data_IF_109006565402
#
_entry.id   IF_109006565402
#
_cell.length_a   1.000
_cell.length_b   1.000
_cell.length_c   1.000
_cell.angle_alpha   90.00
_cell.angle_beta   90.00
_cell.angle_gamma   90.00
#
_symmetry.space_group_name_H-M   'P 1'
#
loop_
_entity.id
_entity.type
_entity.pdbx_description
1 polymer ?
#
# COMPACT_ATOMS: atom_id res chain seq x y z
N UNK A 1 -22.94 -4.92 -25.21
CA UNK A 1 -22.65 -4.70 -23.46
C UNK A 1 -22.07 -5.88 -23.62
N UNK A 2 -21.03 -5.03 -22.86
CA UNK A 2 -19.41 -5.85 -22.80
C UNK A 2 -19.75 -6.91 -21.54
N UNK A 3 -19.01 -7.99 -21.99
CA UNK A 3 -18.84 -9.27 -21.27
C UNK A 3 -17.66 -9.17 -20.31
N UNK A 4 -17.47 -9.61 -19.29
CA UNK A 4 -16.12 -9.84 -18.45
C UNK A 4 -15.51 -11.22 -18.37
N UNK A 5 -15.05 -11.36 -18.54
CA UNK A 5 -14.07 -12.73 -18.32
C UNK A 5 -12.61 -12.31 -17.46
N UNK A 6 -12.89 -13.11 -16.15
CA UNK A 6 -11.71 -13.15 -15.23
C UNK A 6 -10.70 -14.28 -15.59
N UNK A 7 -9.33 -13.49 -15.63
CA UNK A 7 -8.47 -14.33 -15.63
C UNK A 7 -6.96 -14.53 -14.41
N UNK A 8 -7.54 -15.06 -13.24
CA UNK A 8 -6.45 -14.96 -12.45
C UNK A 8 -4.84 -15.44 -12.43
N UNK A 9 -3.68 -14.39 -12.21
CA UNK A 9 -2.16 -14.70 -12.58
C UNK A 9 -1.94 -14.00 -11.52
N UNK A 10 -0.45 -14.98 -11.26
CA UNK A 10 0.32 -14.11 -10.39
C UNK A 10 1.58 -14.13 -10.64
N UNK A 11 2.25 -12.91 -10.43
CA UNK A 11 3.46 -13.19 -10.37
C UNK A 11 4.96 -13.57 -9.25
N UNK A 12 5.36 -13.99 -8.97
CA UNK A 12 6.40 -14.53 -7.68
C UNK A 12 8.10 -14.03 -7.91
N UNK A 13 8.22 -13.07 -7.85
CA UNK A 13 10.12 -13.37 -7.58
C UNK A 13 10.69 -12.50 -6.75
N UNK A 14 11.94 -13.07 -6.32
CA UNK A 14 12.99 -12.16 -5.36
C UNK A 14 13.71 -11.39 -5.80
N UNK A 15 13.84 -10.21 -5.45
CA UNK A 15 14.28 -9.20 -6.11
C UNK A 15 15.11 -8.30 -4.80
N UNK A 16 15.96 -8.96 -4.85
CA UNK A 16 17.62 -7.90 -4.14
C UNK A 16 17.21 -7.02 -4.71
N UNK A 17 17.34 -5.85 -4.27
CA UNK A 17 17.44 -4.40 -4.18
C UNK A 17 19.16 -4.32 -4.35
N UNK A 18 18.94 -3.41 -5.75
CA UNK A 18 20.38 -3.42 -5.81
C UNK A 18 21.38 -3.72 -7.31
N UNK A 19 21.43 -3.22 -8.40
CA UNK A 19 22.08 -3.72 -9.29
C UNK A 19 23.47 -3.93 -8.99
N UNK A 20 23.24 -5.60 -9.61
CA UNK A 20 24.72 -6.69 -9.92
C UNK A 20 24.19 -7.27 -10.89
N UNK A 21 25.65 -7.91 -11.37
CA UNK A 21 26.33 -8.08 -12.58
C UNK A 21 25.74 -9.92 -12.39
N UNK A 22 25.32 -10.57 -13.25
CA UNK A 22 24.80 -11.81 -13.09
C UNK A 22 25.13 -12.84 -12.65
N UNK A 23 26.06 -12.99 -12.11
CA UNK A 23 27.17 -14.01 -11.55
C UNK A 23 27.08 -14.27 -9.88
N UNK A 24 26.15 -13.78 -8.92
CA UNK A 24 26.03 -14.09 -7.71
C UNK A 24 24.98 -15.42 -7.34
N UNK A 25 25.30 -16.13 -6.69
CA UNK A 25 24.23 -17.23 -6.18
C UNK A 25 23.10 -16.91 -5.34
N UNK A 26 22.06 -17.34 -5.87
CA UNK A 26 20.71 -16.84 -4.78
C UNK A 26 20.86 -17.05 -3.04
N UNK A 27 21.51 -17.83 -2.42
CA UNK A 27 22.28 -17.78 -1.63
C UNK A 27 22.65 -16.19 -1.05
N UNK A 28 22.80 -15.77 -1.53
CA UNK A 28 23.89 -14.14 -1.09
C UNK A 28 22.40 -13.36 -1.68
N UNK A 29 21.42 -13.39 -2.17
CA UNK A 29 20.28 -12.62 -2.76
C UNK A 29 19.31 -12.88 -1.43
N UNK A 30 19.05 -13.96 -0.83
CA UNK A 30 17.78 -14.13 0.36
C UNK A 30 18.66 -13.28 1.43
N UNK A 31 19.94 -13.32 1.93
CA UNK A 31 20.83 -12.71 2.72
C UNK A 31 20.52 -10.83 2.72
N UNK A 32 19.98 -10.45 1.69
CA UNK A 32 20.28 -9.37 1.09
C UNK A 32 19.22 -8.62 0.68
N UNK A 33 18.04 -9.01 0.61
CA UNK A 33 16.25 -8.78 0.19
C UNK A 33 16.12 -8.13 1.58
N UNK A 34 14.92 -7.06 1.61
CA UNK A 34 14.77 -6.21 2.24
C UNK A 34 14.08 -7.11 3.42
N UNK A 35 14.60 -7.50 4.52
CA UNK A 35 13.38 -8.21 5.53
C UNK A 35 13.96 -7.20 6.91
N UNK A 36 12.29 -7.53 7.39
CA UNK A 36 12.07 -7.44 8.57
C UNK A 36 11.99 -7.92 9.69
N UNK A 37 11.41 -7.40 10.94
CA UNK A 37 11.12 -8.29 12.28
C UNK A 37 10.23 -9.29 12.41
N UNK A 38 9.44 -9.13 11.12
CA UNK A 38 8.02 -10.30 11.13
C UNK A 38 8.35 -10.99 9.96
N UNK A 39 8.82 -10.74 8.54
CA UNK A 39 9.02 -11.18 7.42
C UNK A 39 10.46 -11.80 6.88
N UNK A 40 11.21 -12.51 7.33
CA UNK A 40 12.28 -12.89 7.58
C UNK A 40 12.64 -12.99 6.53
N UNK A 41 12.00 -13.74 5.21
CA UNK A 41 12.18 -14.34 4.10
C UNK A 41 10.95 -13.70 3.34
N UNK A 42 11.42 -12.59 2.42
CA UNK A 42 10.92 -12.25 1.51
C UNK A 42 10.64 -12.11 -0.03
N UNK A 43 9.84 -12.99 -0.19
CA UNK A 43 9.60 -13.55 -1.65
C UNK A 43 9.00 -12.45 -2.22
N UNK A 44 8.70 -11.21 -2.21
CA UNK A 44 7.79 -10.15 -3.18
C UNK A 44 7.40 -10.74 -4.16
N UNK A 45 5.89 -10.62 -4.29
CA UNK A 45 5.23 -11.31 -5.42
C UNK A 45 3.29 -10.58 -5.52
N UNK A 46 2.75 -10.53 -6.34
CA UNK A 46 1.41 -10.15 -6.66
C UNK A 46 0.29 -11.49 -6.89
N UNK A 47 -0.58 -11.62 -6.61
CA UNK A 47 -1.93 -12.06 -6.88
C UNK A 47 -2.74 -11.33 -7.71
N UNK A 48 -3.01 -11.51 -8.90
CA UNK A 48 -3.28 -10.74 -10.26
C UNK A 48 -4.65 -10.85 -10.44
N UNK A 49 -5.45 -9.87 -11.01
CA UNK A 49 -6.66 -10.08 -11.67
C UNK A 49 -6.66 -9.08 -12.95
N UNK A 50 -7.51 -9.73 -13.81
CA UNK A 50 -7.61 -8.96 -15.08
C UNK A 50 -9.07 -9.36 -15.71
N UNK A 51 -9.99 -8.07 -16.02
CA UNK A 51 -11.21 -8.36 -16.27
C UNK A 51 -10.88 -7.92 -17.60
N UNK A 52 -11.23 -8.97 -18.73
CA UNK A 52 -11.23 -9.35 -19.63
C UNK A 52 -12.65 -8.07 -20.58
N UNK A 53 -12.31 -7.27 -21.77
CA UNK A 53 -14.10 -7.28 -22.29
C UNK A 53 -14.18 -7.43 -23.60
N UNK A 54 -15.00 -7.43 -24.40
CA UNK A 54 -15.57 -6.80 -25.28
C UNK A 54 -15.31 -5.70 -26.08
N UNK A 55 -14.39 -4.65 -25.24
CA UNK A 55 -14.53 -3.04 -25.25
C UNK A 55 -12.58 -3.48 -25.65
N UNK A 56 -11.93 -1.96 -26.36
CA UNK A 56 -10.62 -1.91 -26.08
C UNK A 56 -9.93 -1.82 -25.14
N UNK A 57 -10.39 -2.07 -23.81
CA UNK A 57 -9.44 -1.79 -22.64
C UNK A 57 -10.12 -3.28 -21.77
N UNK A 58 -8.64 -3.47 -20.69
CA UNK A 58 -8.63 -4.93 -20.14
C UNK A 58 -9.07 -4.02 -18.30
N UNK A 59 -9.64 -4.08 -17.27
CA UNK A 59 -8.97 -3.60 -15.96
C UNK A 59 -8.41 -4.80 -15.55
N UNK A 60 -7.31 -4.33 -14.67
CA UNK A 60 -6.26 -4.41 -14.11
C UNK A 60 -6.20 -4.72 -12.60
N UNK A 61 -6.05 -5.29 -11.66
CA UNK A 61 -5.73 -5.31 -9.80
C UNK A 61 -4.96 -6.28 -9.39
N UNK A 62 -4.66 -6.25 -8.45
CA UNK A 62 -3.86 -6.73 -7.65
C UNK A 62 -3.49 -7.44 -6.50
N UNK A 63 -3.34 -7.80 -5.54
CA UNK A 63 -2.99 -7.75 -4.41
C UNK A 63 -1.82 -8.30 -4.25
N UNK A 64 -1.32 -7.25 -3.44
CA UNK A 64 0.48 -7.60 -2.69
C UNK A 64 0.36 -9.14 -1.70
N UNK A 65 1.53 -9.40 -2.14
CA UNK A 65 1.82 -10.85 -1.48
C UNK A 65 3.23 -11.01 -1.05
N UNK A 66 3.84 -12.12 0.10
CA UNK A 66 4.88 -12.24 -0.06
C UNK A 66 5.30 -13.93 -0.24
N UNK A 67 4.47 -14.60 -1.10
CA UNK A 67 5.33 -15.25 -1.79
C UNK A 67 4.40 -16.60 -1.23
N UNK A 68 4.00 -17.20 -0.38
CA UNK A 68 3.83 -18.77 0.08
C UNK A 68 1.99 -18.55 0.25
N UNK A 69 1.32 -18.88 -0.38
CA UNK A 69 -0.58 -18.75 -0.45
C UNK A 69 -1.07 -18.22 -1.59
N UNK A 70 -0.38 -17.93 -2.75
CA UNK A 70 -0.69 -17.22 -3.76
C UNK A 70 -1.35 -17.68 -4.36
N UNK A 71 -1.70 -19.09 -4.62
CA UNK A 71 -2.50 -20.10 -5.12
C UNK A 71 -4.08 -20.05 -4.35
N UNK A 72 -3.98 -20.08 -2.99
CA UNK A 72 -5.03 -19.59 -2.18
C UNK A 72 -5.45 -18.45 -2.40
N UNK A 73 -4.92 -17.82 -2.99
CA UNK A 73 -5.23 -15.88 -3.06
C UNK A 73 -6.23 -15.83 -4.52
N UNK A 74 -5.62 -16.49 -5.23
CA UNK A 74 -5.79 -16.42 -6.58
C UNK A 74 -7.14 -17.64 -6.97
N UNK A 75 -7.29 -18.34 -6.47
CA UNK A 75 -8.75 -19.12 -6.61
C UNK A 75 -9.83 -18.24 -5.66
N UNK A 76 -9.41 -17.48 -4.58
CA UNK A 76 -10.36 -16.62 -4.29
C UNK A 76 -10.74 -15.30 -5.47
N UNK A 77 -9.67 -14.89 -5.90
CA UNK A 77 -9.78 -13.89 -6.87
C UNK A 77 -10.93 -14.07 -7.86
N UNK A 78 -10.81 -15.68 -8.14
CA UNK A 78 -11.57 -16.45 -9.25
C UNK A 78 -13.20 -16.03 -8.91
N UNK A 79 -13.57 -16.99 -7.68
CA UNK A 79 -14.34 -16.50 -7.05
C UNK A 79 -15.20 -15.54 -6.85
N UNK A 80 -14.46 -14.38 -6.60
CA UNK A 80 -15.22 -12.92 -6.54
C UNK A 80 -15.22 -12.45 -7.71
N UNK A 81 -14.43 -12.48 -8.93
CA UNK A 81 -14.25 -12.32 -10.12
C UNK A 81 -15.88 -12.58 -10.75
N UNK A 82 -16.15 -14.21 -10.33
CA UNK A 82 -17.33 -14.50 -10.95
C UNK A 82 -18.68 -13.92 -10.56
N UNK A 83 -18.54 -12.81 -10.20
CA UNK A 83 -19.90 -12.43 -9.50
C UNK A 83 -19.83 -11.13 -10.85
N UNK A 84 -18.95 -10.36 -11.21
CA UNK A 84 -18.82 -9.73 -12.08
C UNK A 84 -18.83 -9.81 -13.44
N UNK A 85 -18.32 -11.19 -13.86
CA UNK A 85 -18.13 -11.35 -15.30
C UNK A 85 -19.67 -11.97 -15.64
N UNK A 86 -20.06 -11.37 -16.90
CA UNK A 86 -21.16 -11.04 -17.77
C UNK A 86 -21.88 -9.32 -17.45
N UNK A 87 -21.47 -8.65 -16.53
CA UNK A 87 -22.37 -7.50 -16.09
C UNK A 87 -21.62 -6.91 -17.17
N UNK A 88 -22.64 -5.10 -17.36
CA UNK A 88 -21.74 -4.44 -18.28
C UNK A 88 -20.89 -3.49 -17.13
N UNK A 89 -20.13 -2.78 -17.45
CA UNK A 89 -19.27 -1.47 -16.59
C UNK A 89 -19.94 -0.75 -15.92
N UNK A 90 -21.00 0.26 -16.86
CA UNK A 90 -21.83 0.82 -16.40
C UNK A 90 -22.78 0.49 -15.50
N UNK A 91 -23.32 -1.29 -15.38
CA UNK A 91 -24.41 -1.34 -13.97
C UNK A 91 -23.63 -1.41 -13.29
N UNK A 92 -22.21 -1.62 -13.22
CA UNK A 92 -21.20 -1.48 -11.85
C UNK A 92 -21.12 -0.59 -11.66
N UNK A 93 -20.68 0.74 -12.08
CA UNK A 93 -20.08 1.87 -11.91
C UNK A 93 -21.54 2.84 -11.50
N UNK A 94 -22.46 2.34 -12.31
CA UNK A 94 -23.57 3.39 -12.01
C UNK A 94 -23.55 3.67 -9.88
N UNK A 95 -23.17 2.69 -9.36
CA UNK A 95 -23.08 2.35 -8.10
C UNK A 95 -22.03 1.73 -7.29
N UNK A 96 -21.41 2.25 -7.28
CA UNK A 96 -20.01 1.95 -6.63
C UNK A 96 -20.15 1.57 -5.39
N UNK A 97 -20.47 2.03 -4.47
CA UNK A 97 -21.01 1.82 -2.85
C UNK A 97 -22.24 0.84 -3.11
N UNK A 98 -22.92 0.15 -3.72
CA UNK A 98 -23.90 -0.96 -3.92
C UNK A 98 -23.20 -1.97 -4.45
N UNK A 99 -22.35 -1.91 -5.61
CA UNK A 99 -20.94 -2.78 -6.05
C UNK A 99 -20.75 -3.08 -4.72
N UNK A 100 -19.64 -2.63 -4.75
CA UNK A 100 -18.70 -3.31 -3.15
C UNK A 100 -19.87 -3.97 -2.02
N UNK A 101 -20.53 -3.24 -1.80
CA UNK A 101 -21.60 -4.46 -1.02
C UNK A 101 -21.80 -5.28 -1.09
N UNK A 102 -22.44 -5.17 -2.21
CA UNK A 102 -23.11 -6.42 -3.02
C UNK A 102 -21.77 -7.51 -2.91
N UNK A 103 -20.47 -7.51 -3.62
CA UNK A 103 -19.60 -8.29 -3.90
C UNK A 103 -19.24 -9.07 -2.11
N UNK A 104 -18.97 -8.13 -1.15
CA UNK A 104 -18.68 -8.63 0.17
C UNK A 104 -19.51 -8.71 1.36
N UNK A 105 -21.28 -9.21 0.65
CA UNK A 105 -21.68 -9.55 1.01
C UNK A 105 -22.67 -10.60 0.34
N UNK A 106 -21.96 -11.20 -0.37
CA UNK A 106 -21.66 -13.11 -0.47
C UNK A 106 -21.57 -13.80 1.05
N UNK A 107 -23.27 -14.66 1.00
CA UNK A 107 -23.32 -15.17 2.57
C UNK A 107 -22.43 -16.25 2.86
N UNK A 108 -21.93 -16.99 1.66
CA UNK A 108 -21.00 -18.03 1.85
C UNK A 108 -19.30 -18.21 2.10
N UNK A 109 -19.33 -17.11 1.02
CA UNK A 109 -17.95 -16.20 0.61
C UNK A 109 -17.44 -15.34 2.22
N UNK A 110 -18.34 -14.70 2.72
CA UNK A 110 -18.17 -13.99 4.15
C UNK A 110 -18.07 -15.12 4.82
N UNK A 111 -18.40 -16.06 4.93
CA UNK A 111 -18.56 -17.08 6.44
C UNK A 111 -16.67 -17.35 6.54
N UNK A 112 -16.13 -17.46 5.29
CA UNK A 112 -14.88 -17.88 5.41
C UNK A 112 -13.80 -16.95 5.28
N UNK A 113 -14.53 -15.32 5.09
CA UNK A 113 -13.44 -14.75 5.46
C UNK A 113 -14.80 -12.92 5.35
N UNK A 114 -14.93 -12.64 6.54
CA UNK A 114 -15.83 -11.94 6.52
C UNK A 114 -15.11 -10.06 6.27
N UNK A 115 -14.81 -9.47 5.16
CA UNK A 115 -13.98 -8.51 5.42
C UNK A 115 -12.59 -8.30 5.92
N UNK A 116 -12.22 -9.60 5.82
CA UNK A 116 -10.77 -9.85 6.18
C UNK A 116 -10.16 -10.88 5.86
N UNK A 117 -8.76 -11.16 5.42
CA UNK A 117 -8.32 -11.92 4.98
C UNK A 117 -8.19 -12.23 3.51
N UNK A 118 -7.98 -13.55 2.92
CA UNK A 118 -8.07 -13.75 1.81
C UNK A 118 -9.32 -13.33 1.01
N UNK A 119 -10.43 -13.84 1.65
CA UNK A 119 -11.03 -12.95 0.52
C UNK A 119 -11.55 -11.57 0.36
N UNK A 120 -10.89 -10.69 1.59
CA UNK A 120 -11.08 -9.82 1.58
C UNK A 120 -9.67 -8.97 0.59
N UNK A 121 -8.53 -9.48 0.67
CA UNK A 121 -7.54 -9.10 -0.49
C UNK A 121 -8.00 -9.51 -1.68
N UNK A 122 -8.52 -10.88 -2.39
CA UNK A 122 -9.33 -11.34 -3.53
C UNK A 122 -10.73 -10.05 -3.75
N UNK A 123 -11.39 -9.56 -3.41
CA UNK A 123 -12.11 -8.47 -3.17
C UNK A 123 -11.51 -7.16 -3.74
N UNK A 124 -10.25 -6.74 -2.76
CA UNK A 124 -9.49 -5.18 -3.27
C UNK A 124 -9.27 -5.93 -4.46
N UNK A 125 -8.22 -6.75 -5.13
CA UNK A 125 -8.06 -6.79 -6.38
C UNK A 125 -8.91 -6.74 -7.54
N UNK A 126 -10.44 -7.34 -7.14
CA UNK A 126 -11.66 -7.00 -8.37
C UNK A 126 -12.11 -5.95 -8.52
N UNK A 127 -12.12 -5.10 -7.03
CA UNK A 127 -12.75 -3.94 -6.69
C UNK A 127 -11.57 -3.01 -7.48
N UNK A 128 -10.72 -3.12 -7.23
CA UNK A 128 -9.20 -2.19 -7.92
C UNK A 128 -9.57 -2.48 -9.62
N UNK A 129 -9.57 -3.40 -10.12
CA UNK A 129 -9.40 -3.95 -11.79
C UNK A 129 -11.34 -3.04 -12.02
N UNK A 130 -11.87 -3.02 -11.22
CA UNK A 130 -12.87 -2.57 -11.95
C UNK A 130 -12.29 -1.16 -11.87
N UNK A 131 -11.99 -0.48 -11.08
CA UNK A 131 -12.06 0.81 -10.75
C UNK A 131 -10.54 1.40 -12.10
N UNK A 132 -9.74 0.45 -12.45
CA UNK A 132 -8.67 0.69 -13.36
C UNK A 132 -9.27 0.63 -14.55
N UNK A 133 -10.41 -0.26 -15.07
CA UNK A 133 -11.20 -0.19 -16.12
C UNK A 133 -12.03 1.00 -15.85
N UNK A 134 -13.04 1.03 -15.31
CA UNK A 134 -13.50 2.56 -15.44
C UNK A 134 -12.92 3.86 -15.74
N UNK A 135 -11.60 4.05 -15.32
CA UNK A 135 -10.77 4.97 -15.70
C UNK A 135 -10.53 5.08 -16.31
N UNK A 136 -10.06 3.66 -17.34
CA UNK A 136 -9.56 3.83 -18.83
C UNK A 136 -10.36 3.96 -19.99
N UNK A 137 -11.96 3.22 -19.53
CA UNK A 137 -13.00 3.95 -20.37
C UNK A 137 -13.17 5.65 -20.53
N UNK A 138 -13.05 6.44 -19.21
CA UNK A 138 -13.33 7.32 -19.22
C UNK A 138 -12.19 8.32 -19.83
N UNK A 139 -10.98 7.73 -20.28
CA UNK A 139 -9.82 8.46 -20.23
C UNK A 139 -9.02 9.27 -19.73
N UNK A 140 -9.38 8.95 -17.79
CA UNK A 140 -8.57 9.78 -16.96
C UNK A 140 -7.40 8.68 -16.22
N UNK A 141 -6.49 9.27 -15.55
CA UNK A 141 -5.88 8.11 -14.43
C UNK A 141 -7.15 8.31 -13.41
N UNK A 142 -7.05 7.09 -12.21
CA UNK A 142 -8.06 7.09 -11.01
C UNK A 142 -8.03 8.30 -10.05
N UNK A 143 -6.85 9.13 -9.95
CA UNK A 143 -6.73 10.30 -8.96
C UNK A 143 -7.84 11.47 -9.33
N UNK A 144 -7.68 11.62 -10.98
CA UNK A 144 -8.61 12.79 -12.04
C UNK A 144 -9.79 12.49 -12.28
N UNK A 145 -10.53 11.03 -12.43
CA UNK A 145 -11.32 10.37 -12.04
C UNK A 145 -12.52 10.77 -11.12
N UNK A 146 -11.53 10.50 -9.64
CA UNK A 146 -12.31 10.58 -8.09
C UNK A 146 -12.36 12.55 -8.10
N UNK A 147 -11.61 12.94 -8.45
CA UNK A 147 -11.47 14.26 -8.26
C UNK A 147 -12.42 15.10 -9.05
N UNK A 148 -12.80 14.71 -10.20
CA UNK A 148 -13.82 14.99 -10.63
C UNK A 148 -15.23 14.60 -10.50
N UNK A 149 -15.16 14.06 -9.76
CA UNK A 149 -16.74 13.62 -9.01
C UNK A 149 -17.38 15.07 -8.11
N UNK A 150 -18.45 14.96 -8.39
CA UNK A 150 -19.02 16.22 -7.40
C UNK A 150 -18.91 14.81 -5.41
N UNK A 151 -18.96 16.27 -4.65
CA UNK A 151 -19.17 15.06 -3.72
C UNK A 151 -20.10 14.36 -3.05
N UNK A 152 -21.40 14.19 -3.63
CA UNK A 152 -22.64 13.04 -3.79
C UNK A 152 -22.25 11.94 -4.12
N UNK A 153 -21.57 12.48 -5.59
CA UNK A 153 -21.10 10.86 -6.56
C UNK A 153 -19.69 10.13 -5.88
N UNK A 154 -18.77 11.11 -5.17
CA UNK A 154 -17.90 10.07 -4.13
C UNK A 154 -18.33 9.67 -3.09
N UNK A 155 -18.95 10.50 -2.81
CA UNK A 155 -19.82 9.75 -0.72
C UNK A 155 -20.71 7.75 -1.58
N UNK A 156 -21.26 8.11 -2.34
CA UNK A 156 -22.33 7.17 -3.21
C UNK A 156 -20.77 6.34 -3.13
N UNK A 157 -19.97 6.21 -3.03
CA UNK A 157 -18.94 5.10 -3.55
C UNK A 157 -18.63 4.40 -2.35
N UNK A 158 -18.88 4.90 -1.30
CA UNK A 158 -18.48 4.30 -0.30
C UNK A 158 -19.33 3.59 0.50
N UNK A 159 -19.23 2.56 0.99
CA UNK A 159 -20.57 1.76 2.13
C UNK A 159 -19.70 1.93 3.76
N UNK A 160 -21.06 3.52 4.03
CA UNK A 160 -20.80 3.74 5.25
C UNK A 160 -21.42 2.81 6.60
N UNK A 161 -21.98 1.52 6.07
CA UNK A 161 -21.95 0.15 7.23
C UNK A 161 -21.13 0.23 7.68
N UNK A 162 -21.16 0.04 9.33
CA UNK A 162 -20.37 -0.01 10.76
C UNK A 162 -19.67 1.18 10.52
N UNK A 163 -19.70 2.37 10.08
CA UNK A 163 -18.77 3.12 10.48
C UNK A 163 -19.63 4.30 10.54
N UNK A 164 -21.17 4.63 10.80
CA UNK A 164 -21.70 5.79 10.95
C UNK A 164 -21.56 6.68 12.36
N UNK A 165 -21.50 5.57 13.37
CA UNK A 165 -21.01 6.33 14.55
C UNK A 165 -19.53 7.11 14.62
N UNK A 166 -18.66 7.12 13.48
CA UNK A 166 -17.45 7.85 13.72
C UNK A 166 -17.78 8.70 12.07
N UNK A 167 -18.21 8.69 11.06
CA UNK A 167 -18.68 9.54 10.15
C UNK A 167 -19.89 8.94 9.28
N UNK A 168 -20.94 9.92 9.52
CA UNK A 168 -22.00 9.74 8.37
C UNK A 168 -21.68 10.41 6.83
N UNK A 169 -22.85 9.64 5.99
CA UNK A 169 -23.00 9.81 4.61
C UNK A 169 -22.85 11.45 4.19
N UNK A 170 -23.95 12.59 4.76
CA UNK A 170 -24.05 13.31 5.25
C UNK A 170 -22.82 15.00 5.58
N UNK A 171 -22.39 14.20 6.63
CA UNK A 171 -20.72 14.69 7.16
C UNK A 171 -19.90 14.77 6.25
N UNK A 172 -19.59 13.88 5.55
CA UNK A 172 -18.59 13.00 4.63
C UNK A 172 -19.07 13.83 3.02
N UNK A 173 -19.87 14.58 2.77
CA UNK A 173 -20.83 15.47 1.60
C UNK A 173 -19.84 17.03 1.91
N UNK A 174 -20.41 17.40 3.72
CA UNK A 174 -20.09 18.60 4.19
C UNK A 174 -18.48 18.83 3.73
N UNK A 175 -17.86 17.75 4.31
CA UNK A 175 -16.61 17.89 4.67
C UNK A 175 -15.77 18.38 3.21
N UNK A 176 -16.33 17.48 2.23
CA UNK A 176 -16.05 17.43 0.89
C UNK A 176 -16.59 19.04 0.06
N UNK A 177 -17.31 19.31 0.36
CA UNK A 177 -17.96 21.23 0.01
C UNK A 177 -17.36 21.92 0.36
N UNK A 178 -16.49 22.17 1.81
CA UNK A 178 -15.28 22.50 2.15
C UNK A 178 -14.22 22.84 1.75
N UNK A 179 -13.90 21.65 1.18
CA UNK A 179 -12.51 21.62 0.62
C UNK A 179 -12.52 21.67 -1.07
N UNK A 180 -13.89 21.94 -2.09
CA UNK A 180 -13.97 22.62 -3.21
C UNK A 180 -13.07 23.80 -3.64
N UNK A 181 -13.38 24.70 -2.65
CA UNK A 181 -12.87 26.19 -3.22
C UNK A 181 -11.79 26.35 -3.44
N UNK A 182 -10.32 25.41 -3.04
CA UNK A 182 -9.08 24.86 -3.05
C UNK A 182 -9.19 24.21 -4.35
N UNK A 183 -9.29 23.13 -4.70
CA UNK A 183 -9.79 21.82 -5.44
C UNK A 183 -8.71 22.11 -6.95
N UNK A 184 -9.07 23.08 -7.41
CA UNK A 184 -8.42 23.53 -8.80
C UNK A 184 -7.14 24.16 -8.93
N UNK A 185 -7.13 24.39 -7.56
CA UNK A 185 -5.25 24.65 -7.32
C UNK A 185 -4.43 23.85 -6.56
N UNK A 186 -4.92 22.81 -6.36
CA UNK A 186 -4.53 21.58 -5.38
C UNK A 186 -4.07 20.82 -7.25
N UNK A 187 -5.21 20.55 -7.62
CA UNK A 187 -4.89 19.76 -9.26
C UNK A 187 -3.62 20.06 -9.59
N UNK A 188 -3.84 21.62 -10.07
CA UNK A 188 -3.01 22.55 -10.76
C UNK A 188 -1.41 21.68 -10.25
N UNK A 189 -1.09 21.88 -8.88
CA UNK A 189 0.23 21.89 -8.09
C UNK A 189 0.71 20.33 -7.53
N UNK A 190 -0.52 19.23 -8.00
CA UNK A 190 -0.62 18.20 -8.23
C UNK A 190 0.31 17.87 -9.63
N UNK A 191 0.47 18.25 -10.55
CA UNK A 191 0.49 18.08 -11.96
C UNK A 191 2.01 19.01 -11.95
N UNK A 192 2.40 19.65 -11.01
CA UNK A 192 3.82 19.68 -11.48
C UNK A 192 4.74 18.53 -10.87
N UNK A 193 6.14 18.50 -11.72
CA UNK A 193 7.04 18.09 -11.48
C UNK A 193 6.98 17.41 -10.14
N UNK A 194 6.48 17.91 -8.60
CA UNK A 194 6.72 17.84 -7.71
C UNK A 194 5.53 17.41 -6.60
N UNK A 195 4.85 16.59 -6.74
CA UNK A 195 3.48 16.37 -6.22
C UNK A 195 3.42 16.03 -4.52
N UNK A 196 3.94 14.41 -4.73
CA UNK A 196 3.61 13.96 -3.28
C UNK A 196 5.41 13.89 -2.88
N UNK A 197 5.58 14.33 -1.74
CA UNK A 197 7.24 13.77 -0.88
C UNK A 197 6.97 12.72 -0.81
N UNK A 198 8.49 11.37 -1.63
CA UNK A 198 8.55 10.50 -1.21
C UNK A 198 9.62 10.11 0.32
N UNK A 199 9.11 8.85 0.88
CA UNK A 199 10.45 8.71 1.61
C UNK A 199 10.95 7.03 1.38
N UNK A 200 12.00 6.28 1.43
CA UNK A 200 12.45 5.08 1.66
C UNK A 200 12.51 4.44 2.35
N UNK A 201 12.61 2.69 2.61
CA UNK A 201 12.71 1.97 3.70
C UNK A 201 14.32 1.36 2.74
N UNK A 202 14.31 1.44 1.50
CA UNK A 202 15.51 0.93 0.76
C UNK A 202 16.64 0.84 1.44
N UNK A 203 17.29 2.23 2.12
CA UNK A 203 18.36 1.96 2.77
C UNK A 203 18.39 1.73 4.18
N UNK A 204 17.61 1.07 4.63
CA UNK A 204 17.36 0.83 6.36
C UNK A 204 17.02 -0.81 6.56
N UNK A 205 17.02 -1.60 5.45
CA UNK A 205 16.06 -2.94 5.95
C UNK A 205 16.90 -3.30 6.74
N UNK A 206 16.79 -4.32 7.41
CA UNK A 206 17.46 -5.42 8.64
C UNK A 206 18.31 -6.14 8.09
N UNK A 207 19.48 -6.82 8.42
CA UNK A 207 20.19 -7.50 7.64
C UNK A 207 21.70 -6.40 7.15
N UNK A 208 21.39 -5.48 6.62
CA UNK A 208 22.40 -4.95 6.07
C UNK A 208 23.18 -4.08 7.34
N UNK A 209 25.06 -4.37 6.61
CA UNK A 209 26.13 -4.06 7.29
C UNK A 209 26.52 -2.79 7.40
N UNK A 210 26.96 -2.09 8.29
CA UNK A 210 27.37 -0.61 8.29
C UNK A 210 27.25 0.51 6.73
N UNK A 211 28.69 -0.05 6.10
CA UNK A 211 29.05 0.42 4.96
C UNK A 211 27.94 0.67 3.91
N UNK A 212 27.65 -1.00 4.11
CA UNK A 212 26.53 -0.80 2.40
C UNK A 212 25.52 0.24 3.19
N UNK A 213 24.57 0.53 4.24
CA UNK A 213 24.17 1.31 4.92
C UNK A 213 24.19 2.65 4.63
N UNK A 214 25.56 3.06 5.09
CA UNK A 214 25.95 4.35 5.06
C UNK A 214 26.01 4.41 3.38
N UNK A 215 26.61 3.97 2.55
CA UNK A 215 26.20 3.99 0.96
C UNK A 215 25.07 4.37 0.22
N UNK A 216 23.85 3.28 0.73
CA UNK A 216 22.76 3.60 0.20
C UNK A 216 22.12 5.03 0.91
N UNK A 217 22.03 5.33 2.31
CA UNK A 217 21.61 6.62 2.59
C UNK A 217 22.35 7.52 1.77
N UNK A 218 23.86 7.88 1.41
CA UNK A 218 24.18 8.54 0.90
C UNK A 218 23.90 8.76 -0.87
N UNK A 219 23.58 7.62 -1.45
CA UNK A 219 23.23 7.82 -2.55
C UNK A 219 21.46 8.38 -2.41
N UNK A 220 20.50 7.82 -1.99
CA UNK A 220 19.40 7.96 -1.53
C UNK A 220 18.92 10.07 -1.36
N UNK A 221 20.58 10.27 -0.21
CA UNK A 221 20.48 11.48 -0.23
C UNK A 221 20.54 12.41 -1.58
N UNK A 222 21.71 11.81 -2.06
CA UNK A 222 22.21 12.50 -3.44
C UNK A 222 20.81 12.29 -4.43
N UNK A 223 19.73 11.37 -4.79
CA UNK A 223 18.70 11.25 -5.42
C UNK A 223 17.40 12.47 -5.01
N UNK A 224 17.41 13.19 -4.04
CA UNK A 224 16.53 14.22 -3.10
C UNK A 224 15.66 13.66 -2.15
N UNK A 225 16.02 12.52 -1.76
CA UNK A 225 15.22 11.72 -0.99
C UNK A 225 15.30 12.84 1.06
N UNK A 226 14.46 13.31 1.54
CA UNK A 226 14.81 13.86 2.79
C UNK A 226 13.98 13.47 3.78
N UNK A 227 13.14 12.02 3.62
CA UNK A 227 12.84 11.32 4.74
C UNK A 227 13.22 9.68 4.67
N UNK A 228 13.61 9.04 5.63
CA UNK A 228 13.87 7.59 5.40
C UNK A 228 13.30 6.71 6.54
N UNK A 229 12.73 5.39 6.38
CA UNK A 229 12.33 4.64 7.14
C UNK A 229 13.74 3.59 7.87
N UNK A 230 13.67 3.54 8.76
CA UNK A 230 15.07 2.57 9.09
C UNK A 230 14.32 1.73 9.85
N UNK A 231 14.10 -0.17 9.45
CA UNK A 231 13.69 -0.78 10.12
C UNK A 231 14.50 -1.78 11.55
N UNK A 232 14.06 -1.80 12.58
CA UNK A 232 14.48 -1.73 13.77
C UNK A 232 14.10 -2.57 14.16
N UNK A 233 14.43 -3.69 15.44
CA UNK A 233 13.80 -5.07 15.89
C UNK A 233 14.80 -5.84 16.26
N UNK A 234 15.82 -5.46 16.35
CA UNK A 234 16.57 -6.78 16.64
C UNK A 234 17.31 -6.82 18.20
N UNK A 235 18.30 -6.04 18.37
CA UNK A 235 18.06 -5.47 20.08
C UNK A 235 18.54 -4.46 19.71
N UNK A 236 18.35 -3.58 21.17
CA UNK A 236 18.61 -2.40 21.62
C UNK A 236 19.87 -1.74 21.46
N UNK A 237 20.83 -2.33 21.28
CA UNK A 237 22.06 -2.18 20.67
C UNK A 237 22.44 -2.14 19.28
N UNK A 238 21.70 -3.21 18.84
CA UNK A 238 22.06 -2.98 17.17
C UNK A 238 21.05 -2.00 16.78
N UNK A 239 20.10 -1.85 17.33
CA UNK A 239 18.69 -0.46 16.93
C UNK A 239 19.93 0.87 17.29
N UNK A 240 20.07 1.19 18.30
CA UNK A 240 20.81 1.90 18.40
C UNK A 240 22.12 2.84 17.72
N UNK A 241 23.01 1.31 17.53
CA UNK A 241 24.09 1.46 16.37
C UNK A 241 23.51 2.39 15.09
N UNK A 242 22.36 1.48 14.49
CA UNK A 242 22.12 1.73 13.19
C UNK A 242 21.50 3.22 12.98
N UNK A 243 20.64 3.00 13.98
CA UNK A 243 19.97 4.66 13.95
C UNK A 243 21.36 5.98 14.56
N UNK A 244 22.42 5.43 15.23
CA UNK A 244 23.66 6.63 15.18
C UNK A 244 24.09 6.96 13.44
N UNK A 245 24.43 5.93 13.21
CA UNK A 245 24.98 5.77 11.62
C UNK A 245 24.03 6.55 10.57
N UNK A 246 22.34 6.08 11.03
CA UNK A 246 21.32 7.11 10.22
C UNK A 246 21.34 8.31 10.15
N UNK A 247 21.82 8.46 11.87
CA UNK A 247 21.59 10.41 11.87
C UNK A 247 22.74 11.10 11.81
N UNK A 248 24.25 10.10 11.73
CA UNK A 248 25.19 10.82 11.25
C UNK A 248 25.04 11.16 9.86
N UNK A 249 24.49 10.29 8.59
CA UNK A 249 24.56 10.94 7.62
C UNK A 249 23.10 11.63 7.08
N UNK A 250 22.35 11.86 7.80
CA UNK A 250 21.15 11.92 7.20
C UNK A 250 20.45 12.98 8.43
N UNK A 251 20.68 13.65 9.64
CA UNK A 251 20.42 14.56 10.58
C UNK A 251 19.69 14.42 11.19
N UNK A 252 18.86 15.10 11.99
CA UNK A 252 18.18 14.96 13.10
C UNK A 252 16.73 15.24 12.68
N UNK A 253 16.66 16.22 11.28
CA UNK A 253 14.96 16.64 10.92
C UNK A 253 14.59 15.36 9.81
N UNK A 254 15.25 14.32 9.79
CA UNK A 254 14.52 13.15 8.95
C UNK A 254 14.68 11.85 9.68
N UNK A 255 13.72 10.92 9.63
CA UNK A 255 13.73 9.86 9.80
C UNK A 255 12.61 8.98 10.38
N UNK A 256 12.16 7.63 10.34
CA UNK A 256 11.05 6.82 11.08
C UNK A 256 11.39 5.64 11.49
N UNK A 257 10.98 5.15 12.13
CA UNK A 257 11.45 3.78 12.80
C UNK A 257 10.02 2.61 12.68
N UNK A 258 10.70 1.28 12.65
CA UNK A 258 9.01 0.22 12.29
C UNK A 258 9.60 -0.85 13.40
N UNK A 259 8.31 -1.19 13.72
CA UNK A 259 8.80 -2.61 14.94
C UNK A 259 7.63 -3.33 15.01
N UNK A 260 7.23 -4.19 15.75
CA UNK A 260 6.59 -5.21 15.88
C UNK A 260 6.79 -5.94 17.69
N UNK A 261 6.45 -5.43 18.89
CA UNK A 261 6.72 -6.13 20.50
C UNK A 261 5.06 -6.31 20.83
N UNK A 262 5.13 -6.94 22.21
CA UNK A 262 4.53 -6.76 23.19
C UNK A 262 4.14 -4.97 24.06
N UNK A 263 3.35 -4.99 24.33
CA UNK A 263 3.22 -2.95 24.60
C UNK A 263 4.22 -2.67 25.20
N UNK A 264 4.30 -3.37 26.63
CA UNK A 264 5.81 -3.16 27.98
C UNK A 264 7.32 -3.00 27.34
N UNK A 265 7.25 -4.24 26.51
CA UNK A 265 8.54 -4.29 25.85
C UNK A 265 8.64 -3.02 24.19
N UNK A 266 7.56 -2.80 23.81
CA UNK A 266 7.46 -1.65 22.93
C UNK A 266 7.82 0.07 23.38
N UNK A 267 7.45 0.07 24.93
CA UNK A 267 7.61 1.31 25.63
C UNK A 267 9.02 1.47 25.94
N UNK A 268 9.16 0.64 26.74
CA UNK A 268 10.90 -0.19 27.54
C UNK A 268 12.06 0.20 25.78
N UNK A 269 11.83 -0.25 24.85
CA UNK A 269 12.43 0.03 23.68
C UNK A 269 12.60 1.14 23.43
N UNK A 270 11.74 1.66 22.59
CA UNK A 270 11.46 2.92 22.64
C UNK A 270 12.09 4.26 23.26
N UNK A 271 11.89 3.75 24.34
CA UNK A 271 12.52 4.74 25.38
C UNK A 271 14.00 5.23 25.37
N UNK A 272 14.39 3.58 25.04
CA UNK A 272 16.05 3.94 25.10
C UNK A 272 16.01 4.33 23.37
N UNK A 273 15.25 4.70 22.62
CA UNK A 273 15.90 5.25 21.12
C UNK A 273 15.44 6.48 20.80
N UNK A 274 14.62 6.94 22.15
CA UNK A 274 14.01 8.52 22.07
C UNK A 274 15.18 9.23 22.02
N UNK A 275 16.15 9.51 21.87
CA UNK A 275 17.36 9.97 22.13
C UNK A 275 17.70 10.62 20.14
N UNK A 276 17.33 9.43 19.22
CA UNK A 276 17.15 9.18 17.86
C UNK A 276 15.95 10.54 17.08
N UNK A 277 15.08 10.85 18.24
CA UNK A 277 14.42 11.41 17.98
C UNK A 277 13.37 11.04 16.64
N UNK A 278 12.67 9.83 16.64
CA UNK A 278 12.11 9.41 15.19
C UNK A 278 10.70 10.02 15.03
N UNK A 279 10.38 10.36 14.06
CA UNK A 279 8.94 11.28 13.89
C UNK A 279 7.59 9.95 14.23
N UNK A 280 8.05 8.87 14.18
CA UNK A 280 6.96 7.86 14.35
C UNK A 280 7.24 6.39 14.60
N UNK A 281 7.28 5.47 15.35
CA UNK A 281 7.24 4.32 15.49
C UNK A 281 6.00 4.05 14.65
N UNK A 282 6.30 2.51 13.31
CA UNK A 282 5.15 1.62 12.86
C UNK A 282 5.13 0.48 13.00
N UNK A 283 3.49 0.15 13.78
CA UNK A 283 3.25 -1.26 14.12
C UNK A 283 4.52 -1.87 15.25
N UNK A 284 4.13 -0.65 16.71
CA UNK A 284 4.57 -1.19 17.81
C UNK A 284 4.16 -2.19 18.37
N UNK A 285 2.89 -2.92 18.10
CA UNK A 285 2.52 -4.15 18.53
C UNK A 285 1.48 -4.67 17.66
N UNK A 286 1.06 -5.88 17.72
CA UNK A 286 -0.11 -6.95 17.01
C UNK A 286 -0.74 -5.69 16.20
N UNK A 287 -0.96 -5.50 15.27
CA UNK A 287 -2.05 -5.32 14.41
C UNK A 287 -3.38 -4.74 14.76
N UNK A 288 -3.77 -6.05 15.30
CA UNK A 288 -5.29 -6.21 15.88
C UNK A 288 -5.46 -5.60 17.25
N UNK A 289 -4.11 -5.02 17.92
CA UNK A 289 -4.31 -4.47 19.40
C UNK A 289 -4.58 -2.87 19.34
N UNK A 290 -6.06 -2.79 19.03
CA UNK A 290 -6.07 -0.95 19.22
C UNK A 290 -5.51 -0.46 20.06
N UNK A 291 -6.20 -1.04 21.71
CA UNK A 291 -5.78 -0.36 22.72
C UNK A 291 -4.52 -0.60 23.50
N UNK A 292 -3.54 -2.04 22.87
CA UNK A 292 -2.14 -1.57 22.90
C UNK A 292 -1.25 -0.17 21.99
N UNK A 293 -1.96 0.01 20.79
CA UNK A 293 -1.61 0.78 20.02
C UNK A 293 -1.87 2.29 20.93
N UNK A 294 -3.13 2.56 21.44
CA UNK A 294 -3.62 3.83 22.25
C UNK A 294 -2.27 3.67 23.50
N UNK A 295 -2.36 2.64 24.26
CA UNK A 295 -1.60 2.31 25.64
C UNK A 295 0.26 2.84 24.76
N UNK A 296 0.33 2.74 24.02
CA UNK A 296 2.30 3.00 23.46
C UNK A 296 2.13 4.06 23.25
N UNK A 297 1.30 4.95 22.24
CA UNK A 297 0.94 6.18 21.91
C UNK A 297 1.28 7.24 23.14
N UNK A 298 0.33 6.92 24.17
CA UNK A 298 0.43 7.65 25.60
C UNK A 298 1.57 7.65 25.88
N UNK A 299 1.98 6.52 25.91
CA UNK A 299 3.49 6.29 26.44
C UNK A 299 4.34 7.01 26.17
N UNK A 300 4.70 7.24 24.92
CA UNK A 300 5.63 7.61 23.85
C UNK A 300 5.40 9.46 23.63
N UNK A 301 4.46 9.73 24.20
CA UNK A 301 3.62 11.50 24.17
C UNK A 301 4.91 12.65 24.69
N UNK A 302 5.67 11.92 25.71
CA UNK A 302 6.48 12.61 26.53
C UNK A 302 7.84 12.72 25.60
N UNK A 303 8.04 12.00 24.51
CA UNK A 303 9.12 11.96 23.54
C UNK A 303 8.93 12.88 21.77
N UNK A 304 7.64 13.01 21.90
CA UNK A 304 6.99 13.77 20.81
C UNK A 304 7.08 12.37 19.50
N UNK A 305 7.17 11.32 20.04
CA UNK A 305 7.00 10.28 19.19
C UNK A 305 5.80 9.97 18.80
N UNK A 306 5.43 9.64 17.36
CA UNK A 306 4.17 9.28 17.13
C UNK A 306 3.73 8.10 17.25
N UNK A 307 2.88 6.63 16.86
CA UNK A 307 2.35 5.57 16.73
C UNK A 307 2.13 5.81 15.04
N UNK A 308 2.19 5.31 14.37
CA UNK A 308 1.71 4.75 12.91
C UNK A 308 1.20 2.99 13.12
N UNK A 309 0.11 2.82 12.33
CA UNK A 309 -0.12 1.74 11.38
C UNK A 309 -1.01 1.23 10.95
N UNK A 310 -1.34 0.44 10.48
CA UNK A 310 -2.42 0.22 9.02
C UNK A 310 -2.26 -0.53 7.64
N UNK A 311 -0.79 -0.88 7.69
CA UNK A 311 -0.31 -1.90 6.20
C UNK A 311 -1.32 -3.19 6.57
N UNK A 312 -1.46 -3.63 8.24
CA UNK A 312 -1.96 -4.95 8.31
C UNK A 312 -3.57 -4.66 8.81
N UNK A 313 -3.69 -3.60 9.09
CA UNK A 313 -5.52 -3.35 8.98
C UNK A 313 -6.15 -3.19 7.84
N UNK A 314 -7.47 -4.43 8.13
CA UNK A 314 -7.88 -5.25 6.98
C UNK A 314 -9.03 -4.36 6.37
N UNK A 315 -9.28 -3.64 7.04
CA UNK A 315 -11.10 -2.78 6.75
C UNK A 315 -11.20 -1.78 7.33
N UNK A 316 -12.40 -0.46 6.57
CA UNK A 316 -12.62 -0.02 7.54
C UNK A 316 -13.21 0.24 8.93
N UNK A 317 -13.18 -0.66 9.60
CA UNK A 317 -13.52 -0.86 10.77
C UNK A 317 -12.73 -1.16 11.71
N UNK A 318 -11.12 -1.45 11.65
CA UNK A 318 -10.31 -1.56 12.22
C UNK A 318 -9.82 -0.05 12.18
N UNK A 319 -9.60 0.55 11.02
CA UNK A 319 -9.14 1.84 11.04
C UNK A 319 -10.60 3.28 12.02
N UNK A 320 -11.28 2.99 12.01
CA UNK A 320 -12.64 3.79 13.07
C UNK A 320 -12.09 3.41 13.82
N UNK A 321 -11.95 2.28 14.66
CA UNK A 321 -11.32 1.99 16.05
C UNK A 321 -10.36 2.48 16.45
N UNK A 322 -9.17 2.31 15.23
CA UNK A 322 -7.90 2.74 16.27
C UNK A 322 -8.35 4.82 16.07
N UNK A 323 -8.65 5.11 15.42
CA UNK A 323 -9.14 6.52 15.45
C UNK A 323 -9.85 7.02 16.71
N UNK A 324 -10.70 6.30 16.87
CA UNK A 324 -12.01 6.77 17.83
C UNK A 324 -11.07 6.59 18.74
N UNK A 325 -10.64 5.36 19.40
CA UNK A 325 -9.20 4.62 20.89
C UNK A 325 -8.26 5.93 20.50
N UNK A 326 -7.67 7.17 19.60
CA UNK A 326 -6.94 7.85 19.55
C UNK A 326 -5.37 6.79 19.87
N UNK A 327 -5.60 5.91 19.01
CA UNK A 327 -4.30 4.75 19.00
C UNK A 327 -2.90 5.28 17.92
N UNK A 328 -3.71 6.02 17.39
CA UNK A 328 -2.47 6.73 15.70
C UNK A 328 -2.29 7.71 15.68
N UNK A 329 -0.97 8.21 15.38
CA UNK A 329 -0.86 10.00 15.10
C UNK A 329 -0.71 9.90 13.73
N UNK A 330 -0.77 8.59 13.20
CA UNK A 330 -0.57 8.61 11.66
C UNK A 330 -1.04 6.79 11.04
N UNK A 331 -2.09 7.31 9.86
CA UNK A 331 -2.57 6.28 9.31
C UNK A 331 -2.34 6.04 8.21
N UNK A 332 -2.07 4.57 8.25
CA UNK A 332 -1.07 3.69 7.20
C UNK A 332 -1.87 3.00 6.62
N UNK A 333 -2.80 3.53 5.46
CA UNK A 333 -3.68 2.20 5.18
C UNK A 333 -2.97 1.97 3.65
N UNK A 334 -3.48 0.50 3.25
CA UNK A 334 -2.58 0.23 2.24
C UNK A 334 -3.85 -0.67 1.32
N UNK A 335 -3.48 -0.29 -0.10
CA UNK A 335 -4.23 -0.05 -1.50
C UNK A 335 -4.51 -1.91 -1.52
N UNK A 336 -3.80 -2.81 -1.04
CA UNK A 336 -4.32 -3.90 -1.48
C UNK A 336 -4.74 -4.58 -0.28
N UNK A 337 -4.55 -4.51 1.04
CA UNK A 337 -5.12 -4.81 2.30
C UNK A 337 -6.43 -4.54 2.57
N UNK A 338 -7.01 -3.61 2.30
CA UNK A 338 -8.38 -3.33 2.04
C UNK A 338 -9.13 -3.52 0.55
N UNK A 339 -10.39 -3.69 0.97
CA UNK A 339 -11.42 -3.97 -0.19
C UNK A 339 -11.19 -3.03 -1.43
N UNK A 340 -10.20 -2.54 -1.87
CA UNK A 340 -10.08 -1.26 -3.25
C UNK A 340 -10.55 -0.25 -2.84
N UNK A 341 -10.62 0.82 -3.62
CA UNK A 341 -10.88 2.54 -3.50
C UNK A 341 -11.64 2.78 -2.78
N UNK A 342 -12.73 1.91 -2.51
CA UNK A 342 -14.11 2.40 -1.87
C UNK A 342 -14.16 2.43 -0.23
N UNK A 343 -13.31 1.46 -0.04
CA UNK A 343 -12.63 1.43 0.99
C UNK A 343 -11.48 2.49 1.96
N UNK A 344 -10.84 2.73 0.96
CA UNK A 344 -9.89 3.70 1.22
C UNK A 344 -10.46 5.11 1.45
N UNK A 345 -11.52 4.86 0.63
CA UNK A 345 -11.96 6.23 0.51
C UNK A 345 -12.87 7.06 1.68
N UNK A 346 -13.23 5.49 2.36
CA UNK A 346 -13.92 5.63 3.70
C UNK A 346 -12.85 6.22 5.26
N UNK A 347 -11.57 5.52 4.76
CA UNK A 347 -10.68 5.73 5.67
C UNK A 347 -10.25 7.19 5.66
N UNK A 348 -9.80 7.62 4.05
CA UNK A 348 -9.42 8.60 4.16
C UNK A 348 -10.50 10.18 4.87
N UNK A 349 -11.69 9.89 4.25
CA UNK A 349 -12.33 10.90 5.40
C UNK A 349 -12.62 10.47 6.80
N UNK A 350 -12.45 9.52 6.97
CA UNK A 350 -12.20 9.22 8.85
C UNK A 350 -11.01 9.83 9.13
N UNK A 351 -10.20 9.60 8.46
CA UNK A 351 -8.86 10.50 9.20
C UNK A 351 -8.97 11.92 8.84
N UNK A 352 -9.28 12.33 8.05
CA UNK A 352 -9.33 13.66 8.23
C UNK A 352 -10.50 14.32 8.97
N UNK A 353 -11.43 13.41 9.56
CA UNK A 353 -12.20 14.36 10.55
C UNK A 353 -11.73 14.12 11.57
N UNK A 354 -11.18 12.85 11.84
CA UNK A 354 -10.40 12.60 13.38
C UNK A 354 -8.77 13.65 13.23
N UNK A 355 -8.38 14.24 12.44
CA UNK A 355 -7.06 15.06 12.43
C UNK A 355 -6.06 14.35 12.16
N UNK A 356 -5.58 13.43 11.89
CA UNK A 356 -4.84 12.00 11.23
C UNK A 356 -4.09 12.14 9.98
N UNK A 357 -3.23 12.45 9.51
CA UNK A 357 -2.88 12.02 8.45
C UNK A 357 -2.45 11.12 7.92
N UNK A 358 -2.92 11.28 6.56
CA UNK A 358 -2.39 9.61 6.02
C UNK A 358 -0.94 9.34 4.89
N UNK A 359 -0.34 8.33 5.70
CA UNK A 359 1.00 8.38 5.30
C UNK A 359 0.97 6.77 4.54
N UNK A 360 0.19 6.50 3.29
CA UNK A 360 0.15 4.71 2.73
C UNK A 360 1.61 4.33 2.98
N UNK A 361 1.31 2.61 3.58
CA UNK A 361 2.18 2.09 2.78
C UNK A 361 2.70 1.72 1.73
N UNK A 362 3.61 1.30 1.16
CA UNK A 362 4.03 1.43 -0.23
C UNK A 362 5.37 0.27 -0.33
N UNK A 363 5.61 -0.82 0.08
CA UNK A 363 6.87 -1.32 0.17
C UNK A 363 6.85 -2.02 -0.75
N UNK A 364 6.17 -1.45 -2.40
CA UNK A 364 6.69 -2.64 -3.45
C UNK A 364 5.63 -3.46 -4.02
N UNK A 365 6.17 -3.84 -5.27
CA UNK A 365 5.17 -4.42 -6.00
C UNK A 365 3.92 -4.12 -6.06
N UNK A 366 3.79 -2.74 -6.73
CA UNK A 366 2.49 -2.18 -7.55
C UNK A 366 1.99 -1.57 -6.49
N UNK A 367 2.68 -1.64 -5.25
CA UNK A 367 1.68 -0.70 -4.13
C UNK A 367 2.15 1.02 -4.48
N UNK A 368 3.01 1.64 -5.31
CA UNK A 368 3.37 2.48 -5.00
C UNK A 368 2.92 2.93 -6.56
N UNK A 369 2.62 2.33 -7.71
CA UNK A 369 1.79 2.15 -8.52
C UNK A 369 0.33 2.69 -8.13
N UNK A 370 -0.94 2.12 -7.07
CA UNK A 370 -1.70 2.23 -6.71
C UNK A 370 -1.65 3.54 -5.47
N UNK A 371 -1.08 3.61 -4.82
CA UNK A 371 -0.80 4.91 -3.51
C UNK A 371 -0.58 6.18 -4.04
N UNK A 372 0.11 6.42 -4.87
CA UNK A 372 0.26 7.42 -5.91
C UNK A 372 -0.90 8.03 -6.10
N UNK A 373 -1.59 7.20 -6.42
CA UNK A 373 -3.70 8.00 -6.92
C UNK A 373 -3.77 8.32 -5.34
N UNK A 374 -4.15 7.39 -4.58
CA UNK A 374 -4.81 7.98 -3.13
C UNK A 374 -4.13 8.84 -2.62
N UNK A 375 -2.82 9.16 -2.52
CA UNK A 375 -2.23 9.92 -1.89
C UNK A 375 -2.71 11.28 -2.98
N UNK A 376 -2.42 11.62 -3.83
CA UNK A 376 -3.03 12.22 -4.68
C UNK A 376 -4.71 12.89 -4.60
N UNK A 377 -5.50 11.75 -4.42
CA UNK A 377 -6.72 12.16 -3.84
C UNK A 377 -7.05 12.32 -2.53
N UNK A 378 -6.70 12.22 -1.88
CA UNK A 378 -6.30 12.44 -0.43
C UNK A 378 -5.89 14.06 -0.28
N UNK A 379 -4.94 14.15 -1.10
CA UNK A 379 -4.01 15.79 -1.30
C UNK A 379 -5.33 16.57 -1.82
N UNK A 380 -6.01 16.45 -2.99
CA UNK A 380 -6.58 17.16 -3.70
C UNK A 380 -7.96 16.89 -3.61
N UNK A 381 -8.56 16.23 -3.06
CA UNK A 381 -10.33 16.21 -2.50
C UNK A 381 -9.91 16.03 -1.44
N UNK A 382 -9.58 15.65 -0.27
CA UNK A 382 -9.90 14.77 0.81
C UNK A 382 -9.17 15.56 2.01
N UNK A 383 -8.15 15.90 1.97
CA UNK A 383 -7.40 16.36 3.39
C UNK A 383 -6.55 18.02 2.71
N UNK A 384 -6.74 18.02 1.54
CA UNK A 384 -5.98 19.65 1.14
C UNK A 384 -4.66 19.62 1.47
N UNK A 385 -3.57 18.57 2.19
CA UNK A 385 -2.62 18.52 2.81
C UNK A 385 -1.83 17.80 2.09
N UNK A 386 -0.72 17.77 1.99
CA UNK A 386 0.21 17.01 1.03
C UNK A 386 0.97 16.68 2.57
N UNK A 387 1.19 14.85 2.13
CA UNK A 387 1.76 14.12 3.46
C UNK A 387 2.85 13.37 2.37
N UNK A 388 3.56 12.15 3.56
CA UNK A 388 4.77 11.74 2.59
C UNK A 388 3.64 10.52 2.11
N UNK A 389 4.85 9.84 1.13
CA UNK A 389 4.28 8.57 0.54
C UNK A 389 5.77 7.57 0.49
N UNK A 390 5.47 6.48 1.05
CA UNK A 390 6.48 5.26 0.92
C UNK A 390 6.71 4.55 -0.30
N UNK A 391 8.14 4.57 -0.93
CA UNK A 391 9.18 4.31 -2.23
C UNK A 391 9.97 3.09 -2.24
N UNK A 392 9.31 1.96 -2.43
CA UNK A 392 10.21 0.62 -3.27
C UNK A 392 10.31 0.57 -4.40
N UNK A 393 10.78 -0.20 -4.88
CA UNK A 393 10.82 -0.45 -6.52
C UNK A 393 11.10 -1.64 -6.73
N UNK A 394 10.38 -2.45 -6.08
CA UNK A 394 10.09 -4.02 -6.24
C UNK A 394 9.42 -4.04 -7.23
N UNK A 395 9.69 -4.72 -8.10
CA UNK A 395 8.47 -5.38 -9.54
C UNK A 395 7.88 -3.95 -10.89
N UNK A 396 9.05 -2.87 -10.35
CA UNK A 396 8.35 -1.82 -10.66
C UNK A 396 8.55 -1.75 -12.32
N UNK A 397 9.68 -2.15 -12.81
CA UNK A 397 9.91 -2.17 -14.37
C UNK A 397 9.26 -3.10 -15.15
N UNK A 398 8.13 -3.92 -14.15
CA UNK A 398 7.21 -4.33 -15.25
C UNK A 398 5.79 -3.87 -15.74
N UNK A 399 6.00 -3.17 -14.96
CA UNK A 399 4.07 -2.23 -15.04
C UNK A 399 4.47 -1.85 -16.12
N UNK A 400 3.09 -1.15 -17.11
CA UNK A 400 3.55 -0.49 -18.01
C UNK A 400 3.37 0.88 -17.97
N UNK A 401 2.97 1.82 -16.68
CA UNK A 401 3.09 3.02 -16.21
C UNK A 401 3.81 3.07 -14.82
N UNK A 402 4.91 2.37 -14.86
CA UNK A 402 5.58 2.79 -13.52
C UNK A 402 6.12 4.12 -12.45
N UNK A 403 5.57 4.34 -11.71
CA UNK A 403 5.54 5.43 -10.82
C UNK A 403 6.63 6.07 -11.20
N UNK A 404 7.44 7.10 -10.80
CA UNK A 404 8.37 7.96 -10.77
C UNK A 404 8.77 9.06 -10.35
N UNK A 405 10.03 8.37 -9.47
CA UNK A 405 10.47 9.55 -8.29
C UNK A 405 11.04 11.11 -8.93
N UNK A 406 11.31 11.86 -8.66
CA UNK A 406 11.90 12.72 -9.48
C UNK A 406 12.26 13.78 -8.22
N UNK A 407 13.69 13.72 -7.92
CA UNK A 407 13.98 14.37 -6.49
C UNK A 407 13.54 14.89 -5.79
N UNK A 408 13.55 13.23 -5.03
CA UNK A 408 12.54 13.25 -3.63
C UNK A 408 11.02 13.17 -3.91
N UNK A 409 10.47 13.13 -4.82
CA UNK A 409 8.82 13.47 -5.20
C UNK A 409 8.04 12.39 -5.97
N UNK A 410 7.17 11.66 -6.03
CA UNK A 410 6.73 11.40 -6.79
C UNK A 410 6.38 12.78 -7.95
N UNK A 411 6.02 12.00 -9.26
CA UNK A 411 5.60 12.76 -10.17
C UNK A 411 4.02 12.14 -10.44
N UNK A 412 2.82 12.83 -10.26
CA UNK A 412 1.76 12.43 -10.48
C UNK A 412 1.32 11.72 -11.96
N UNK A 413 0.69 10.51 -11.99
CA UNK A 413 0.30 9.93 -12.90
C UNK A 413 -0.60 10.37 -14.08
N UNK A 414 -0.49 10.42 -15.09
CA UNK A 414 -1.12 10.88 -16.21
C UNK A 414 -2.23 10.40 -17.35
N UNK A 415 -1.63 9.04 -17.02
CA UNK A 415 -1.96 8.14 -18.27
C UNK A 415 -3.27 7.38 -17.42
N UNK A 416 -4.52 7.16 -18.03
CA UNK A 416 -5.73 6.37 -17.85
C UNK A 416 -5.49 5.07 -17.05
N UNK A 417 -6.48 5.15 -16.38
CA UNK A 417 -5.84 3.79 -15.59
C UNK A 417 -5.89 3.95 -13.66
N UNK A 418 -5.23 2.91 -13.25
CA UNK A 418 -5.05 2.93 -11.87
C UNK A 418 -3.08 2.32 -11.86
N UNK A 419 -2.37 2.42 -12.95
CA UNK A 419 -0.91 1.97 -12.82
C UNK A 419 -0.23 0.92 -12.96
N UNK A 420 -1.51 0.15 -12.23
CA UNK A 420 -1.23 -1.23 -11.84
C UNK A 420 -0.93 -2.35 -13.26
N UNK A 421 -1.65 -2.20 -14.58
CA UNK A 421 -1.01 -3.11 -15.49
C UNK A 421 0.27 -3.09 -15.77
N UNK A 422 0.20 -4.63 -16.16
CA UNK A 422 1.46 -5.42 -16.45
C UNK A 422 2.09 -5.72 -17.65
N UNK A 423 3.40 -5.49 -18.04
CA UNK A 423 3.52 -5.54 -19.47
C UNK A 423 3.17 -7.64 -19.67
N UNK A 424 3.06 -7.54 -20.49
CA UNK A 424 2.37 -9.44 -21.71
C UNK A 424 3.77 -9.80 -21.33
N UNK A 425 4.92 -9.18 -21.37
CA UNK A 425 6.05 -10.11 -21.39
C UNK A 425 6.58 -10.53 -19.63
N UNK A 426 6.21 -9.38 -18.87
CA UNK A 426 5.86 -9.84 -17.18
C UNK A 426 5.48 -11.39 -17.22
N UNK A 427 4.28 -11.77 -17.23
CA UNK A 427 3.54 -12.65 -17.13
C UNK A 427 4.12 -13.84 -18.10
N UNK A 428 4.53 -13.70 -19.18
CA UNK A 428 4.98 -14.94 -19.92
C UNK A 428 6.63 -15.01 -19.06
N UNK A 429 7.64 -14.21 -18.77
CA UNK A 429 8.95 -14.63 -17.99
C UNK A 429 8.17 -15.41 -16.57
N UNK A 430 7.44 -14.74 -15.45
CA UNK A 430 7.24 -14.88 -14.64
C UNK A 430 6.03 -15.38 -13.78
N UNK A 431 5.02 -15.27 -14.83
CA UNK A 431 3.55 -16.05 -14.20
C UNK A 431 4.07 -17.36 -13.65
N UNK A 432 3.80 -17.60 -12.31
CA UNK A 432 3.83 -18.63 -12.14
C UNK A 432 2.42 -19.69 -12.09
N UNK A 433 2.37 -21.14 -11.97
CA UNK A 433 3.86 -21.61 -12.50
C UNK A 433 4.40 -21.80 -13.62
N UNK A 434 3.70 -21.49 -14.81
CA UNK A 434 3.85 -21.58 -16.06
C UNK A 434 4.95 -20.63 -17.06
N UNK A 435 5.38 -19.83 -16.34
CA UNK A 435 6.78 -18.96 -16.80
C UNK A 435 7.90 -19.43 -17.26
N UNK A 436 8.17 -19.04 -18.40
CA UNK A 436 9.87 -19.30 -18.68
C UNK A 436 10.69 -18.87 -17.73
N UNK A 437 10.68 -18.38 -16.20
CA UNK A 437 11.83 -18.15 -15.19
C UNK A 437 11.56 -19.71 -14.36
N UNK A 438 10.31 -19.85 -14.34
CA UNK A 438 9.79 -21.13 -13.65
C UNK A 438 10.23 -22.18 -13.87
N UNK A 439 10.63 -22.46 -15.10
CA UNK A 439 11.48 -23.78 -16.04
C UNK A 439 12.79 -23.88 -15.90
N UNK A 440 13.60 -22.49 -15.68
CA UNK A 440 15.04 -22.75 -15.53
C UNK A 440 15.53 -23.05 -13.89
N UNK A 441 16.51 -23.33 -14.37
CA UNK A 441 17.78 -23.45 -13.06
C UNK A 441 17.64 -22.75 -12.11
N UNK A 442 17.94 -21.59 -12.46
CA UNK A 442 17.88 -20.31 -11.37
C UNK A 442 16.35 -20.32 -10.68
N UNK A 443 15.10 -20.88 -11.09
CA UNK A 443 14.15 -21.04 -10.47
C UNK A 443 14.37 -22.25 -9.25
N UNK A 444 14.59 -23.49 -9.37
CA UNK A 444 15.01 -24.44 -8.56
C UNK A 444 15.32 -24.33 -6.93
N UNK A 445 16.26 -23.50 -6.70
CA UNK A 445 16.76 -23.26 -5.14
C UNK A 445 15.20 -22.75 -4.69
N UNK A 446 14.34 -21.37 -5.12
CA UNK A 446 13.05 -20.98 -4.74
C UNK A 446 12.25 -21.77 -4.85
N UNK A 447 11.70 -22.86 -5.64
CA UNK A 447 10.67 -23.75 -5.59
C UNK A 447 11.06 -24.71 -4.77
N UNK A 448 12.11 -25.59 -4.59
CA UNK A 448 12.61 -25.82 -3.25
C UNK A 448 12.45 -25.74 -1.81
N UNK A 449 12.25 -23.70 -1.51
CA UNK A 449 11.97 -23.12 -0.50
C UNK A 449 10.21 -23.08 0.02
N UNK A 450 9.72 -22.67 -1.58
CA UNK A 450 8.38 -23.17 -1.55
C UNK A 450 7.38 -24.27 -1.28
N UNK A 451 8.79 -25.43 -1.56
CA UNK A 451 7.71 -26.40 -1.26
C UNK A 451 8.09 -27.22 0.32
N UNK A 452 8.74 -26.71 1.27
CA UNK A 452 8.90 -26.81 2.42
C UNK A 452 7.88 -25.75 3.47
#
# INVERSE_FOLDING_TARGET
>A
MSAFQSVPSFISHNFGGGRKPANQTLQTSLDKTGSDAMNQAGDYSAAYCILKTDGAHSGHGMTFTIGRGNDIVCHAIEQVAQRVANRSLESLTADMGKTWRWLVSDSQLRWIGPEKGVIHLALGAVVNALWDLWSKEVGKPLWRLVADMSPEELVRCIDFRYITDAITPEEAVTMLKEGESGKEGRIRDALKDRAVPAYTTSAGWLGYGDDKMRSLLHETLAQGYKHFKIKVGGSVEEDRRRLRIAREVIGYDKGNVLMVWSVPEAVHHMNQLAEFKPWFIEEPTSPDDILGHASIRKALKPHAIGVATGEMCQNRVIFKQLLQAQAIDICQIDACRMGGVNEVLAVLLMAKKFGVPIVPHSGGVGLPEYTQHLSTIDYVVVSGKLSLLEYVDHLHEHFLHPSVIKEGYYVTPTNPGYSVEMKESAFAKFGFPSGEFWKSEEAQPILNHLSK
#
